data_IF_133327578586
#
_entry.id   IF_133327578586
#
_cell.length_a   1.000
_cell.length_b   1.000
_cell.length_c   1.000
_cell.angle_alpha   90.00
_cell.angle_beta   90.00
_cell.angle_gamma   90.00
#
_symmetry.space_group_name_H-M   'P 1'
#
loop_
_entity.id
_entity.type
_entity.pdbx_description
1 polymer ?
#
# COMPACT_ATOMS: atom_id res chain seq x y z
N UNK A 1 6.02 -20.86 1.13
CA UNK A 1 6.69 -19.87 1.44
C UNK A 1 5.05 -18.77 1.54
N UNK A 2 5.12 -17.81 2.40
CA UNK A 2 4.22 -16.60 2.46
C UNK A 2 3.86 -16.01 1.88
N UNK A 3 3.25 -15.27 1.23
CA UNK A 3 3.42 -14.64 -0.18
C UNK A 3 2.10 -13.04 0.00
N UNK A 4 2.51 -12.20 -0.51
CA UNK A 4 1.69 -11.12 -0.18
C UNK A 4 1.47 -10.43 -1.92
N UNK A 5 0.42 -10.59 -2.46
CA UNK A 5 0.40 -10.45 -3.25
C UNK A 5 0.86 -11.23 -4.25
N UNK A 6 2.04 -10.86 -5.14
CA UNK A 6 2.76 -11.74 -5.96
C UNK A 6 4.26 -11.33 -5.24
N UNK A 7 4.91 -11.06 -4.73
CA UNK A 7 5.78 -11.07 -3.90
C UNK A 7 6.07 -11.62 -2.65
N UNK A 8 7.38 -12.49 -2.36
CA UNK A 8 7.07 -12.65 -1.35
C UNK A 8 7.09 -11.87 0.24
N UNK A 9 7.15 -12.57 1.27
CA UNK A 9 6.85 -11.68 2.90
C UNK A 9 8.28 -10.89 2.79
N UNK A 10 8.97 -11.58 2.42
CA UNK A 10 10.65 -11.05 2.81
C UNK A 10 11.16 -10.00 1.96
N UNK A 11 10.32 -9.55 0.52
CA UNK A 11 10.53 -8.93 -0.38
C UNK A 11 9.62 -7.73 0.67
N UNK A 12 8.52 -7.66 0.44
CA UNK A 12 7.70 -6.48 1.33
C UNK A 12 8.23 -5.94 1.99
N UNK A 13 9.00 -6.55 3.65
CA UNK A 13 9.60 -6.23 4.40
C UNK A 13 11.03 -5.86 4.02
N UNK A 14 11.51 -6.16 3.19
CA UNK A 14 12.68 -5.16 2.52
C UNK A 14 12.30 -4.24 2.00
N UNK A 15 11.43 -3.58 1.42
CA UNK A 15 10.76 -2.72 1.30
C UNK A 15 10.43 -1.68 2.08
N UNK A 16 9.51 -2.26 2.97
CA UNK A 16 9.12 -1.33 3.98
C UNK A 16 9.91 -0.82 5.11
N UNK A 17 11.40 -1.46 5.03
CA UNK A 17 12.50 -0.74 5.59
C UNK A 17 13.20 0.23 4.94
N UNK A 18 13.34 0.34 3.64
CA UNK A 18 13.53 1.28 2.72
C UNK A 18 13.18 2.53 2.59
N UNK A 19 11.58 2.17 2.69
CA UNK A 19 10.47 2.96 2.64
C UNK A 19 11.02 3.66 4.13
N UNK A 20 11.01 3.18 5.32
CA UNK A 20 11.34 3.58 6.49
C UNK A 20 12.67 4.25 6.68
N UNK A 21 13.49 4.05 6.03
CA UNK A 21 14.76 4.59 6.37
C UNK A 21 14.75 5.74 5.35
N UNK A 22 14.09 6.27 4.49
CA UNK A 22 13.88 7.52 3.91
C UNK A 22 14.00 8.70 5.35
N UNK A 23 14.95 10.19 4.53
CA UNK A 23 15.16 10.90 5.38
C UNK A 23 13.59 12.00 5.64
N UNK A 24 13.51 11.84 7.02
CA UNK A 24 12.16 12.97 7.53
C UNK A 24 12.37 14.37 7.10
N UNK A 25 11.24 15.08 7.37
CA UNK A 25 9.91 14.26 7.52
C UNK A 25 9.47 14.02 5.98
N UNK A 26 8.30 12.62 6.60
CA UNK A 26 7.88 12.27 5.30
C UNK A 26 6.91 13.10 4.41
N UNK A 27 6.62 13.37 3.23
CA UNK A 27 5.67 13.70 2.19
C UNK A 27 4.29 12.74 2.63
N UNK A 28 3.25 13.27 1.93
CA UNK A 28 1.85 12.56 1.75
C UNK A 28 2.00 11.14 0.82
N UNK A 29 2.89 11.41 0.13
CA UNK A 29 3.17 10.22 -0.38
C UNK A 29 3.53 9.29 -0.13
N UNK A 30 4.71 9.27 0.83
CA UNK A 30 5.97 8.92 1.33
C UNK A 30 4.86 8.02 2.45
N UNK A 31 4.03 8.58 3.09
CA UNK A 31 3.14 7.94 4.24
C UNK A 31 2.22 6.89 3.56
N UNK A 32 1.68 7.26 2.33
CA UNK A 32 0.83 6.33 1.36
C UNK A 32 1.75 5.09 1.04
N UNK A 33 2.93 5.14 0.75
CA UNK A 33 3.81 3.99 0.68
C UNK A 33 3.88 3.11 2.05
N UNK A 34 4.21 4.02 2.79
CA UNK A 34 4.36 3.34 4.13
C UNK A 34 3.45 2.77 4.80
N UNK A 35 1.86 3.15 4.38
CA UNK A 35 1.17 2.74 4.72
C UNK A 35 0.42 1.37 4.19
N UNK A 36 0.68 1.69 2.76
CA UNK A 36 0.40 0.49 1.78
C UNK A 36 1.29 -0.74 2.55
N UNK A 37 2.51 -1.03 2.31
CA UNK A 37 3.59 -2.24 3.00
C UNK A 37 2.97 -2.49 4.67
N UNK A 38 2.87 -1.58 5.30
CA UNK A 38 2.32 -1.64 6.62
C UNK A 38 1.04 -2.68 6.52
N UNK A 39 0.12 -2.25 6.41
CA UNK A 39 -0.82 -3.12 5.99
C UNK A 39 -0.99 -4.23 5.03
N UNK A 40 -0.04 -4.75 4.17
CA UNK A 40 0.54 -5.61 3.59
C UNK A 40 1.27 -6.59 4.55
N UNK A 41 2.25 -6.04 5.32
CA UNK A 41 2.21 -7.32 6.64
C UNK A 41 1.93 -7.20 7.78
N UNK A 42 0.62 -7.12 8.10
CA UNK A 42 -0.31 -6.50 9.15
C UNK A 42 -0.16 -5.97 10.01
N UNK A 43 0.60 -5.27 10.08
CA UNK A 43 1.42 -4.41 11.11
C UNK A 43 0.30 -2.90 11.12
N UNK A 44 -0.35 -2.83 10.00
CA UNK A 44 -1.76 -1.77 10.30
C UNK A 44 -2.98 -2.86 9.79
N UNK A 45 -3.99 -2.46 10.93
CA UNK A 45 -5.38 -3.38 10.81
C UNK A 45 -6.12 -2.92 9.62
N UNK A 46 -6.09 -1.80 8.91
CA UNK A 46 -6.82 -1.41 7.82
C UNK A 46 -5.55 -0.74 6.99
N UNK A 47 -7.01 -0.42 5.66
CA UNK A 47 -6.38 -0.46 4.58
C UNK A 47 -6.33 1.02 4.39
N UNK A 48 -4.76 1.52 3.57
CA UNK A 48 -5.00 3.15 3.56
C UNK A 48 -5.84 3.53 3.09
N UNK A 49 -6.73 3.35 2.11
CA UNK A 49 -7.76 4.35 1.31
C UNK A 49 -8.97 3.99 1.49
N UNK A 50 -9.54 2.72 1.98
CA UNK A 50 -10.66 2.39 2.45
C UNK A 50 -10.96 2.17 4.10
N UNK A 51 -9.96 2.01 4.55
CA UNK A 51 -9.91 1.80 6.18
C UNK A 51 -10.42 0.63 5.93
N UNK A 52 -10.58 -0.27 5.68
CA UNK A 52 -11.33 -2.11 5.08
C UNK A 52 -9.90 -2.71 6.12
N UNK A 53 -10.53 -3.72 6.93
CA UNK A 53 -9.64 -4.78 8.00
C UNK A 53 -9.30 -5.42 7.09
N UNK A 54 -8.30 -6.06 6.97
CA UNK A 54 -7.57 -7.15 6.73
C UNK A 54 -8.15 -8.44 7.33
N UNK A 55 -8.54 -8.94 6.36
CA UNK A 55 -9.20 -10.93 6.87
C UNK A 55 -8.19 -11.88 6.79
N UNK A 56 -7.14 -12.09 6.55
CA UNK A 56 -6.10 -12.83 6.27
C UNK A 56 -5.21 -12.80 7.66
N UNK A 57 -4.99 -14.04 8.71
CA UNK A 57 -3.73 -14.31 9.34
C UNK A 57 -2.55 -13.61 9.90
N UNK A 58 -2.24 -12.82 8.77
CA UNK A 58 -1.13 -11.86 8.81
C UNK A 58 -1.12 -10.88 8.17
N UNK A 59 -1.96 -10.29 7.41
CA UNK A 59 -2.27 -9.29 6.25
C UNK A 59 -3.79 -9.43 5.55
N UNK A 60 -3.83 -8.64 4.68
CA UNK A 60 -4.84 -8.56 3.36
C UNK A 60 -4.53 -9.90 2.33
N UNK A 61 -5.68 -10.31 2.09
CA UNK A 61 -5.49 -11.53 0.88
C UNK A 61 -5.17 -10.83 -0.50
N UNK A 62 -5.02 -11.83 -1.27
CA UNK A 62 -4.54 -11.00 -2.81
C UNK A 62 -5.92 -10.02 -3.05
N UNK A 63 -7.34 -10.34 -3.13
CA UNK A 63 -8.17 -9.62 -3.40
C UNK A 63 -8.35 -8.73 -2.73
N UNK A 64 -8.55 -8.26 -1.26
CA UNK A 64 -8.12 -7.43 -0.73
C UNK A 64 -7.22 -6.00 -1.55
N UNK A 65 -6.02 -6.66 -1.62
CA UNK A 65 -5.01 -6.02 -2.11
C UNK A 65 -5.29 -5.40 -3.41
N UNK A 66 -5.68 -5.93 -4.47
CA UNK A 66 -6.35 -5.92 -5.81
C UNK A 66 -7.68 -4.45 -5.63
N UNK A 67 -8.72 -4.51 -4.90
CA UNK A 67 -9.67 -3.90 -4.29
C UNK A 67 -9.21 -2.44 -3.74
N UNK A 68 -8.14 -2.59 -3.24
CA UNK A 68 -7.40 -1.07 -2.37
C UNK A 68 -6.54 -0.46 -3.30
N UNK A 69 -6.10 -1.27 -4.24
CA UNK A 69 -5.55 -0.56 -5.48
C UNK A 69 -6.57 -0.30 -6.52
N UNK A 70 -7.57 -0.81 -7.20
CA UNK A 70 -8.53 -0.05 -7.80
C UNK A 70 -9.46 1.05 -6.75
N UNK A 71 -9.50 1.02 -5.34
CA UNK A 71 -9.72 2.01 -4.69
C UNK A 71 -9.29 3.64 -4.68
N UNK A 72 -7.65 3.08 -4.65
CA UNK A 72 -6.43 3.97 -4.31
C UNK A 72 -6.50 5.07 -6.20
N UNK A 73 -6.75 3.50 -7.23
CA UNK A 73 -7.04 5.03 -8.67
C UNK A 73 -8.26 5.36 -8.59
N UNK A 74 -9.00 4.92 -7.78
CA UNK A 74 -10.67 6.09 -7.80
C UNK A 74 -10.62 7.20 -7.16
N UNK A 75 -9.77 7.31 -6.18
CA UNK A 75 -9.52 8.57 -5.35
C UNK A 75 -8.72 9.46 -6.39
N UNK A 76 -7.37 8.98 -6.79
CA UNK A 76 -6.60 9.72 -7.40
C UNK A 76 -7.68 10.38 -8.32
N UNK A 77 -8.45 9.81 -9.19
CA UNK A 77 -9.09 10.85 -10.28
C UNK A 77 -10.57 11.36 -9.25
N UNK A 78 -11.13 10.74 -8.59
CA UNK A 78 -11.90 11.62 -7.78
C UNK A 78 -11.39 13.69 -8.08
N UNK A 79 -10.03 13.63 -7.05
CA UNK A 79 -9.54 14.80 -7.09
C UNK A 79 -9.32 14.91 -5.71
N UNK A 80 -9.12 16.44 -5.54
CA UNK A 80 -8.73 16.83 -4.32
C UNK A 80 -10.52 17.25 -3.73
N UNK A 81 -11.01 16.22 -2.61
CA UNK A 81 -12.40 16.88 -2.50
C UNK A 81 -13.01 15.64 -1.92
N UNK A 82 -12.91 14.27 -1.82
CA UNK A 82 -13.38 13.54 -1.31
C UNK A 82 -12.35 12.09 -1.24
N UNK A 83 -12.39 12.62 0.43
CA UNK A 83 -11.74 11.09 0.80
C UNK A 83 -9.72 11.48 1.45
N UNK A 84 -9.05 10.67 0.95
CA UNK A 84 -7.69 10.55 1.32
C UNK A 84 -7.27 11.59 0.41
N UNK A 85 -6.05 12.55 0.64
CA UNK A 85 -5.56 12.98 -0.05
C UNK A 85 -4.77 12.48 -1.37
N UNK A 86 -4.40 13.20 -2.34
CA UNK A 86 -4.40 12.79 -3.77
C UNK A 86 -2.74 12.30 -3.42
N UNK A 87 -2.01 13.14 -2.76
CA UNK A 87 -0.41 12.91 -2.79
C UNK A 87 -0.48 11.22 -2.30
N UNK A 88 -0.73 11.04 -1.02
CA UNK A 88 -0.83 9.87 -0.21
C UNK A 88 -1.38 8.67 -1.15
N UNK A 89 -2.91 8.91 -1.65
CA UNK A 89 -3.53 7.91 -2.56
C UNK A 89 -2.54 7.32 -4.01
N UNK A 90 -1.68 8.66 -4.70
CA UNK A 90 -0.54 8.24 -5.24
C UNK A 90 0.56 7.04 -4.77
N UNK A 91 0.96 7.50 -3.85
CA UNK A 91 1.96 6.66 -2.72
C UNK A 91 1.61 5.29 -2.66
N UNK A 92 0.26 4.98 -2.36
CA UNK A 92 -0.23 3.93 -1.61
C UNK A 92 -0.52 2.55 -3.05
N UNK A 93 -1.00 3.85 -4.34
CA UNK A 93 -1.32 2.91 -5.73
C UNK A 93 0.03 2.43 -6.01
N UNK A 94 1.03 3.41 -5.49
CA UNK A 94 2.30 2.76 -6.58
C UNK A 94 3.06 1.24 -5.26
N UNK A 95 2.87 1.71 -4.06
CA UNK A 95 3.00 0.09 -3.57
C UNK A 95 1.98 -0.97 -3.52
N UNK A 96 0.45 -0.99 -3.85
CA UNK A 96 -0.20 -1.81 -3.88
C UNK A 96 -0.40 -2.33 -5.46
N UNK A 97 0.45 -1.64 -6.63
CA UNK A 97 0.48 -1.59 -7.76
C UNK A 97 1.83 -2.68 -7.61
N UNK A 98 2.88 -2.71 -7.23
CA UNK A 98 3.70 -3.28 -7.26
C UNK A 98 3.70 -4.29 -6.35
N UNK A 99 3.11 -4.38 -5.09
CA UNK A 99 2.48 -5.83 -4.43
C UNK A 99 1.67 -6.97 -5.52
N UNK A 100 0.95 -6.18 -6.46
CA UNK A 100 -0.10 -6.69 -7.39
C UNK A 100 0.34 -7.25 -8.39
N UNK A 101 2.00 -7.11 -8.78
CA UNK A 101 2.37 -7.37 -9.89
C UNK A 101 2.41 -6.51 -11.35
N UNK A 102 1.33 -5.50 -10.82
CA UNK A 102 1.39 -4.17 -12.04
C UNK A 102 2.60 -3.74 -12.92
N UNK A 103 3.50 -3.34 -11.83
CA UNK A 103 4.87 -3.04 -11.91
C UNK A 103 5.75 -3.66 -10.88
N UNK A 104 7.25 -3.78 -11.84
CA UNK A 104 8.22 -4.40 -11.35
C UNK A 104 9.19 -3.47 -11.02
N UNK A 105 9.33 -2.37 -11.05
CA UNK A 105 10.07 -1.66 -9.41
C UNK A 105 9.24 -0.65 -8.43
N UNK A 106 9.80 -0.92 -7.46
CA UNK A 106 9.65 -0.08 -6.14
C UNK A 106 9.22 1.05 -6.38
N UNK A 107 8.76 1.90 -6.03
CA UNK A 107 7.92 3.73 -5.77
C UNK A 107 8.89 4.31 -4.58
#
# INVERSE_FOLDING_TARGET
MVAVGVRSVAEVFAALEAANSRRQPWTRYEHGVLGAYRWAVGTQVGAPVTASAAVGAVGPCRAQLLAEFQAAAVQIRAGAGRGVDADYALGAYGALAWLCGHHEELP
#
